data_IF_119089684489
#
_entry.id   IF_119089684489
#
_cell.length_a   1.000
_cell.length_b   1.000
_cell.length_c   1.000
_cell.angle_alpha   90.00
_cell.angle_beta   90.00
_cell.angle_gamma   90.00
#
_symmetry.space_group_name_H-M   'P 1'
#
loop_
_entity.id
_entity.type
_entity.pdbx_description
1 polymer ?
#
# COMPACT_ATOMS: atom_id res chain seq x y z
N UNK A 1 -52.39 -14.26 -42.05
CA UNK A 1 -51.60 -14.94 -41.86
C UNK A 1 -49.63 -14.71 -42.28
N UNK A 2 -49.17 -14.19 -41.42
CA UNK A 2 -47.90 -13.41 -41.71
C UNK A 2 -46.81 -14.49 -41.87
N UNK A 3 -46.53 -14.83 -43.26
CA UNK A 3 -44.92 -15.24 -43.42
C UNK A 3 -43.77 -14.99 -42.75
N UNK A 4 -43.31 -15.67 -41.50
CA UNK A 4 -41.92 -14.96 -41.18
C UNK A 4 -40.87 -15.90 -42.41
N UNK A 5 -40.88 -15.00 -42.98
CA UNK A 5 -39.47 -15.81 -44.20
C UNK A 5 -38.28 -15.76 -43.16
N UNK A 6 -37.51 -16.89 -43.38
CA UNK A 6 -36.48 -17.61 -42.68
C UNK A 6 -35.37 -16.58 -42.61
N UNK A 7 -34.97 -15.81 -43.92
CA UNK A 7 -34.29 -14.72 -44.09
C UNK A 7 -34.14 -13.90 -43.02
N UNK A 8 -35.55 -13.27 -42.27
CA UNK A 8 -36.15 -12.27 -40.91
C UNK A 8 -35.42 -13.29 -39.69
N UNK A 9 -35.53 -14.31 -39.66
CA UNK A 9 -34.92 -14.87 -38.48
C UNK A 9 -33.34 -15.05 -38.49
N UNK A 10 -32.73 -15.29 -39.96
CA UNK A 10 -31.74 -15.79 -39.72
C UNK A 10 -31.03 -14.01 -39.70
N UNK A 11 -31.41 -12.74 -39.72
CA UNK A 11 -31.27 -11.72 -39.66
C UNK A 11 -31.18 -11.58 -38.21
N UNK A 12 -32.59 -11.54 -37.55
CA UNK A 12 -31.85 -11.75 -36.13
C UNK A 12 -31.52 -12.49 -35.01
N UNK A 13 -31.24 -13.52 -35.86
CA UNK A 13 -30.01 -14.61 -35.46
C UNK A 13 -28.14 -13.88 -35.14
N UNK A 14 -28.08 -12.88 -36.23
CA UNK A 14 -26.67 -12.32 -36.56
C UNK A 14 -26.61 -11.47 -35.56
N UNK A 15 -27.76 -10.31 -35.73
CA UNK A 15 -28.30 -9.49 -34.23
C UNK A 15 -27.96 -9.78 -33.28
N UNK A 16 -28.04 -11.01 -33.17
CA UNK A 16 -28.55 -11.78 -31.55
C UNK A 16 -26.70 -12.16 -31.74
N UNK A 17 -26.13 -12.17 -32.45
CA UNK A 17 -24.40 -12.75 -32.36
C UNK A 17 -23.87 -11.73 -32.00
N UNK A 18 -23.78 -10.71 -33.27
CA UNK A 18 -22.96 -9.57 -32.76
C UNK A 18 -23.31 -8.75 -31.28
N UNK A 19 -24.71 -9.02 -30.46
CA UNK A 19 -24.72 -8.24 -29.59
C UNK A 19 -23.88 -9.04 -28.00
N UNK A 20 -24.09 -10.81 -28.18
CA UNK A 20 -23.68 -11.34 -27.45
C UNK A 20 -22.06 -11.11 -27.84
N UNK A 21 -21.10 -11.01 -28.40
CA UNK A 21 -19.89 -10.72 -29.15
C UNK A 21 -19.55 -9.45 -28.00
N UNK A 22 -20.29 -8.43 -28.54
CA UNK A 22 -20.20 -6.81 -28.15
C UNK A 22 -20.40 -7.13 -26.41
N UNK A 23 -21.14 -7.94 -25.91
CA UNK A 23 -21.91 -7.86 -24.22
C UNK A 23 -20.40 -9.06 -23.97
N UNK A 24 -20.01 -9.57 -24.50
CA UNK A 24 -18.81 -10.71 -23.85
C UNK A 24 -17.57 -9.66 -24.16
N UNK A 25 -17.05 -8.66 -25.03
CA UNK A 25 -16.28 -7.80 -24.85
C UNK A 25 -16.37 -7.09 -23.83
N UNK A 26 -17.54 -6.61 -24.10
CA UNK A 26 -17.29 -5.41 -22.81
C UNK A 26 -17.31 -6.08 -21.14
N UNK A 27 -18.07 -7.43 -21.14
CA UNK A 27 -17.97 -8.38 -19.54
C UNK A 27 -16.76 -8.89 -19.30
N UNK A 28 -15.62 -8.87 -20.42
CA UNK A 28 -13.94 -9.01 -19.93
C UNK A 28 -13.16 -7.50 -19.57
N UNK A 29 -14.01 -6.53 -20.54
CA UNK A 29 -13.29 -4.89 -19.89
C UNK A 29 -13.40 -5.07 -18.50
N UNK A 30 -14.49 -5.27 -17.79
CA UNK A 30 -15.25 -5.11 -16.58
C UNK A 30 -14.13 -6.02 -15.63
N UNK A 31 -14.30 -7.41 -15.87
CA UNK A 31 -13.49 -8.15 -15.40
C UNK A 31 -11.92 -7.56 -15.41
N UNK A 32 -11.57 -7.50 -16.22
CA UNK A 32 -9.67 -6.84 -16.35
C UNK A 32 -9.33 -5.89 -15.14
N UNK A 33 -10.56 -4.89 -15.40
CA UNK A 33 -10.53 -3.81 -14.22
C UNK A 33 -10.76 -3.97 -13.00
N UNK A 34 -11.50 -5.12 -12.63
CA UNK A 34 -11.78 -5.40 -11.18
C UNK A 34 -10.82 -6.24 -10.83
N UNK A 35 -9.72 -6.89 -11.67
CA UNK A 35 -8.92 -7.78 -11.06
C UNK A 35 -7.74 -6.97 -11.25
N UNK A 36 -7.70 -5.69 -12.13
CA UNK A 36 -6.53 -4.73 -11.61
C UNK A 36 -6.77 -4.32 -10.38
N UNK A 37 -7.99 -3.47 -9.93
CA UNK A 37 -8.37 -3.23 -8.73
C UNK A 37 -8.55 -4.07 -7.45
N UNK A 38 -8.31 -5.26 -8.04
CA UNK A 38 -8.24 -6.51 -6.91
C UNK A 38 -6.88 -6.78 -6.37
N UNK A 39 -6.12 -6.57 -7.18
CA UNK A 39 -4.20 -6.50 -7.72
C UNK A 39 -3.72 -5.78 -6.70
N UNK A 40 -4.49 -4.50 -6.80
CA UNK A 40 -3.66 -2.71 -5.92
C UNK A 40 -4.39 -2.90 -4.60
N UNK A 41 -5.17 -3.36 -4.41
CA UNK A 41 -5.35 -3.54 -3.29
C UNK A 41 -5.24 -4.90 -2.44
N UNK A 42 -4.86 -6.29 -2.67
CA UNK A 42 -3.90 -6.92 -2.17
C UNK A 42 -2.67 -6.98 -1.86
N UNK A 43 -1.50 -5.94 -3.02
CA UNK A 43 -0.56 -5.71 -2.93
C UNK A 43 -0.54 -4.47 -1.74
N UNK A 44 -1.39 -3.38 -1.37
CA UNK A 44 -1.72 -2.72 -0.53
C UNK A 44 -1.79 -3.20 1.29
N UNK A 45 -2.09 -4.25 1.07
CA UNK A 45 -1.92 -5.59 2.15
C UNK A 45 -0.89 -5.87 2.93
N UNK A 46 -0.21 -6.10 1.98
CA UNK A 46 1.55 -6.64 2.19
C UNK A 46 2.53 -5.65 2.43
N UNK A 47 1.94 -4.08 1.99
CA UNK A 47 3.02 -3.28 2.51
C UNK A 47 2.76 -2.87 4.07
N UNK A 48 1.46 -2.99 4.65
CA UNK A 48 1.24 -3.01 6.01
C UNK A 48 2.06 -3.36 7.31
N UNK A 49 2.54 -4.40 7.58
CA UNK A 49 3.38 -4.77 7.51
C UNK A 49 4.79 -4.45 7.80
N UNK A 50 5.67 -3.79 6.66
CA UNK A 50 6.58 -3.18 6.22
C UNK A 50 6.90 -1.78 6.77
N UNK A 51 5.49 -1.19 6.83
CA UNK A 51 5.10 0.27 7.20
C UNK A 51 4.96 0.01 8.80
N UNK A 52 4.50 -1.04 9.45
CA UNK A 52 4.73 -0.96 11.20
C UNK A 52 5.85 -1.01 11.55
N UNK A 53 6.73 -2.33 10.66
CA UNK A 53 7.91 -2.78 11.13
C UNK A 53 8.59 -1.01 10.92
N UNK A 54 8.99 -0.47 9.56
CA UNK A 54 9.93 0.74 9.63
C UNK A 54 9.60 1.83 10.77
N UNK A 55 8.06 2.17 11.28
CA UNK A 55 7.90 2.89 12.15
C UNK A 55 8.24 2.64 13.90
N UNK A 56 8.24 1.17 13.85
CA UNK A 56 8.57 0.33 15.36
C UNK A 56 10.14 0.71 15.17
N UNK A 57 11.11 0.25 14.50
CA UNK A 57 12.42 0.40 14.17
C UNK A 57 13.10 1.81 14.35
N UNK A 58 12.24 2.69 13.74
CA UNK A 58 12.54 4.37 14.18
C UNK A 58 12.13 5.16 15.30
N UNK A 59 11.14 4.14 15.91
CA UNK A 59 10.72 4.68 17.37
C UNK A 59 11.83 4.22 18.21
N UNK A 60 12.12 2.76 18.41
CA UNK A 60 13.36 1.99 18.84
C UNK A 60 14.73 3.14 19.12
N UNK A 61 14.63 3.17 17.51
CA UNK A 61 16.47 4.11 17.34
C UNK A 61 16.04 5.94 18.09
N UNK A 62 14.49 5.95 18.42
CA UNK A 62 14.66 7.74 18.75
C UNK A 62 14.57 7.23 20.42
N UNK A 63 14.05 6.56 21.33
CA UNK A 63 13.56 6.24 22.24
C UNK A 63 15.24 5.85 22.95
N UNK A 64 16.23 5.08 22.06
CA UNK A 64 17.49 4.74 22.58
C UNK A 64 18.26 6.41 22.60
N UNK A 65 18.41 6.52 21.43
CA UNK A 65 18.96 8.02 21.51
C UNK A 65 18.66 9.06 22.49
N UNK A 66 17.27 9.59 22.68
CA UNK A 66 16.68 10.09 23.74
C UNK A 66 16.86 9.71 25.04
N UNK A 67 17.02 8.63 25.59
CA UNK A 67 17.18 7.99 27.03
C UNK A 67 18.55 7.97 27.10
N UNK A 68 19.56 8.01 26.33
CA UNK A 68 21.18 8.27 25.96
C UNK A 68 21.41 10.30 26.52
N UNK A 69 20.64 10.79 25.71
CA UNK A 69 20.76 12.21 25.40
C UNK A 69 20.20 12.82 27.01
N UNK A 70 18.91 12.33 27.72
CA UNK A 70 18.42 12.34 29.04
C UNK A 70 19.25 12.23 29.89
N UNK A 71 20.02 11.09 29.99
CA UNK A 71 21.00 10.49 31.19
C UNK A 71 22.09 11.37 31.42
N UNK A 72 22.49 12.04 30.07
CA UNK A 72 23.41 13.00 30.17
C UNK A 72 23.31 14.18 30.83
N UNK A 73 22.26 14.63 30.51
CA UNK A 73 22.05 15.88 31.11
C UNK A 73 20.64 15.87 32.12
N UNK A 74 20.78 14.97 32.81
CA UNK A 74 20.06 14.71 34.24
C UNK A 74 20.03 15.66 35.46
N UNK A 75 21.31 16.10 35.50
CA UNK A 75 21.74 17.15 36.55
C UNK A 75 20.97 18.82 35.85
N UNK A 76 20.92 19.05 35.14
CA UNK A 76 20.68 20.16 34.24
C UNK A 76 19.84 20.54 33.67
N UNK A 77 18.95 19.62 33.22
CA UNK A 77 17.45 19.72 32.85
C UNK A 77 16.18 19.88 33.74
N UNK A 78 15.42 20.90 33.36
CA UNK A 78 13.63 20.88 33.68
C UNK A 78 13.38 19.79 33.45
N UNK A 79 12.35 19.42 33.94
CA UNK A 79 11.09 18.38 33.34
C UNK A 79 10.50 19.43 31.97
N UNK A 80 10.60 20.30 32.16
CA UNK A 80 10.15 21.56 30.72
C UNK A 80 11.40 21.10 29.62
N UNK A 81 12.32 21.34 29.74
CA UNK A 81 13.75 20.90 29.03
C UNK A 81 13.50 19.93 28.60
N UNK A 82 13.51 18.57 29.24
CA UNK A 82 13.15 17.40 28.94
C UNK A 82 11.96 17.14 27.82
N UNK A 83 10.84 17.51 28.49
CA UNK A 83 9.79 17.29 27.53
C UNK A 83 9.99 18.31 25.93
N UNK A 84 10.31 19.23 25.77
CA UNK A 84 11.38 20.42 24.72
C UNK A 84 12.03 18.87 23.75
N UNK A 85 12.67 18.54 24.28
CA UNK A 85 13.69 17.55 23.64
C UNK A 85 12.73 15.90 23.06
N UNK A 86 11.90 15.76 23.93
CA UNK A 86 10.80 14.29 23.78
C UNK A 86 10.15 14.72 22.57
N UNK A 87 9.64 16.29 22.62
CA UNK A 87 8.99 16.79 21.05
C UNK A 87 9.75 16.83 20.03
N UNK A 88 10.92 17.47 20.29
CA UNK A 88 11.64 17.56 18.75
C UNK A 88 12.05 15.98 18.38
N UNK A 89 12.16 15.21 19.22
CA UNK A 89 13.02 14.08 18.40
C UNK A 89 11.49 13.59 17.69
N UNK A 90 10.29 13.58 18.52
CA UNK A 90 9.56 13.06 17.77
C UNK A 90 9.02 13.91 16.41
N UNK A 91 9.12 15.23 16.35
CA UNK A 91 8.96 16.06 15.29
C UNK A 91 10.09 15.42 13.72
N UNK A 92 11.16 15.07 14.40
CA UNK A 92 12.25 14.67 13.36
C UNK A 92 12.16 13.65 13.28
N UNK A 93 11.93 12.35 13.71
CA UNK A 93 11.42 11.08 13.08
C UNK A 93 10.28 11.14 12.38
N UNK A 94 9.24 12.30 12.36
CA UNK A 94 7.53 12.54 11.93
C UNK A 94 8.18 12.68 10.63
N UNK A 95 8.75 13.75 10.69
CA UNK A 95 9.12 14.45 9.04
C UNK A 95 9.88 13.58 8.69
N UNK A 96 11.03 12.90 8.57
CA UNK A 96 11.87 11.76 8.68
C UNK A 96 10.93 10.79 8.14
N UNK A 97 9.95 9.82 8.63
CA UNK A 97 9.13 9.09 8.17
C UNK A 97 8.16 9.16 7.27
N UNK A 98 7.94 10.89 7.18
CA UNK A 98 6.59 11.04 6.35
C UNK A 98 6.45 10.40 4.79
N UNK A 99 7.51 11.02 4.32
CA UNK A 99 7.99 11.00 2.52
C UNK A 99 8.12 9.20 2.62
N UNK A 100 8.64 8.57 3.17
CA UNK A 100 9.20 6.80 2.81
C UNK A 100 7.77 6.43 3.20
N UNK A 101 6.90 6.40 4.06
CA UNK A 101 6.03 5.90 4.21
C UNK A 101 4.85 6.64 3.78
N UNK A 102 4.76 7.51 2.60
CA UNK A 102 3.78 7.89 1.83
C UNK A 102 4.21 7.20 0.36
N UNK A 103 5.36 7.48 0.17
CA UNK A 103 6.10 6.85 -1.56
C UNK A 103 5.62 4.77 -0.82
N UNK A 104 5.91 4.42 0.56
CA UNK A 104 5.63 3.04 0.23
C UNK A 104 4.11 2.39 0.23
N UNK A 105 2.93 3.54 0.63
CA UNK A 105 1.95 3.55 0.17
C UNK A 105 1.09 3.68 -1.08
N UNK A 106 1.82 4.49 -1.72
CA UNK A 106 1.93 4.72 -3.62
C UNK A 106 2.15 3.78 -4.01
N UNK A 107 3.17 3.31 -3.59
CA UNK A 107 3.89 2.25 -4.79
C UNK A 107 3.37 0.75 -4.52
N UNK A 108 3.03 0.82 -3.49
CA UNK A 108 2.18 -0.70 -2.91
C UNK A 108 0.60 -0.66 -3.83
N UNK A 109 0.34 -0.04 -4.18
CA UNK A 109 -0.82 -0.01 -5.03
C UNK A 109 -1.02 -0.07 -6.71
N UNK A 110 0.81 0.19 -6.78
CA UNK A 110 1.22 -0.01 -8.60
C UNK A 110 1.80 -1.33 -8.55
N UNK A 111 2.19 -1.57 -10.09
CA UNK A 111 2.72 -2.66 -10.08
C UNK A 111 4.22 -2.95 -9.47
N UNK A 112 4.65 -1.70 -8.78
CA UNK A 112 6.42 -2.27 -8.53
C UNK A 112 6.37 -2.52 -6.95
N UNK A 113 4.92 -2.49 -6.08
CA UNK A 113 4.85 -2.71 -5.14
C UNK A 113 5.84 -3.39 -4.39
N UNK A 114 6.10 -4.74 -4.72
CA UNK A 114 7.06 -5.75 -4.11
C UNK A 114 8.22 -5.06 -4.33
N UNK A 115 8.97 -4.89 -5.32
CA UNK A 115 10.69 -4.03 -5.41
C UNK A 115 10.60 -2.89 -4.45
N UNK A 116 9.49 -2.30 -4.40
CA UNK A 116 9.93 -0.84 -3.93
C UNK A 116 9.42 -1.35 -1.47
N UNK A 117 8.95 -2.83 -1.58
CA UNK A 117 8.39 -2.62 -0.31
C UNK A 117 9.96 -3.53 -0.45
N UNK A 118 10.80 -4.89 -0.41
CA UNK A 118 11.78 -5.34 -0.80
C UNK A 118 13.03 -3.99 -0.28
N UNK A 119 13.36 -2.85 -1.08
CA UNK A 119 14.09 -2.36 -1.28
C UNK A 119 14.34 -1.40 0.72
N UNK A 120 13.09 -1.35 1.53
CA UNK A 120 12.95 -0.75 2.49
C UNK A 120 13.00 -1.54 3.50
N UNK A 121 12.97 -2.87 3.32
CA UNK A 121 13.70 -3.84 4.22
C UNK A 121 14.64 -4.17 3.89
N UNK A 122 15.16 -3.92 3.18
CA UNK A 122 16.95 -4.32 3.38
C UNK A 122 17.51 -3.03 3.64
N UNK A 123 16.97 -1.78 3.23
CA UNK A 123 18.01 -0.34 3.99
C UNK A 123 17.44 -0.14 4.93
N UNK A 124 16.48 -0.42 5.99
CA UNK A 124 16.57 -0.01 7.05
C UNK A 124 16.33 -1.34 7.69
N UNK A 125 16.95 -2.64 7.82
CA UNK A 125 16.82 -3.53 8.56
C UNK A 125 15.69 -4.51 9.41
N UNK A 126 14.46 -4.86 8.12
CA UNK A 126 13.14 -4.80 8.57
C UNK A 126 12.89 -6.01 8.97
N UNK A 127 13.51 -7.31 9.53
CA UNK A 127 13.83 -8.15 9.20
C UNK A 127 12.15 -9.04 9.77
N UNK A 128 11.67 -9.66 8.28
CA UNK A 128 10.45 -10.37 8.05
C UNK A 128 10.90 -11.84 8.40
N UNK A 129 10.97 -12.32 9.80
CA UNK A 129 10.60 -13.56 10.11
C UNK A 129 9.56 -14.21 9.26
N UNK A 130 9.52 -15.43 9.26
CA UNK A 130 8.39 -15.76 8.75
C UNK A 130 7.62 -16.43 9.92
N UNK A 131 8.03 -16.52 10.86
CA UNK A 131 7.36 -17.58 11.71
C UNK A 131 6.28 -17.30 12.58
N UNK A 132 6.03 -16.32 12.72
CA UNK A 132 4.60 -15.65 13.75
C UNK A 132 3.26 -15.89 12.34
N UNK A 133 2.88 -17.08 12.12
CA UNK A 133 1.41 -17.23 11.87
C UNK A 133 0.86 -18.86 12.48
#
# INVERSE_FOLDING_TARGET
MRLHNIDELKAQTEENLERRCNEINRVRGIIQEEVTNFCAWYQSLKAKPVITKLRQRAEEIRDQELQRALCRLESTLTERDAQVIRDLSRRIVNKLLHHPLTRLREQASTGNGELYTAAVQELFDLETHPEDS
#
